data_IF_632631706076
#
_entry.id   IF_632631706076
#
_cell.length_a   1.000
_cell.length_b   1.000
_cell.length_c   1.000
_cell.angle_alpha   90.00
_cell.angle_beta   90.00
_cell.angle_gamma   90.00
#
_symmetry.space_group_name_H-M   'P 1'
#
loop_
_entity.id
_entity.type
_entity.pdbx_description
1 polymer ?
#
# COMPACT_ATOMS: atom_id res chain seq x y z
N UNK A 1 11.32 10.20 12.86
CA UNK A 1 11.25 8.50 13.20
C UNK A 1 12.19 8.03 12.16
N UNK A 2 13.36 7.35 12.58
CA UNK A 2 13.75 6.37 11.72
C UNK A 2 13.29 5.27 11.02
N UNK A 3 13.92 4.96 9.94
CA UNK A 3 13.09 4.05 9.34
C UNK A 3 12.87 2.34 9.65
N UNK A 4 13.84 2.14 10.83
CA UNK A 4 13.92 0.73 11.59
C UNK A 4 12.66 1.07 12.11
N UNK A 5 12.95 2.10 13.10
CA UNK A 5 11.03 2.35 13.69
C UNK A 5 10.15 2.09 13.46
N UNK A 6 10.38 2.88 12.22
CA UNK A 6 9.08 2.87 10.93
C UNK A 6 8.36 1.53 10.69
N UNK A 7 9.45 1.05 10.26
CA UNK A 7 8.88 -0.71 9.83
C UNK A 7 8.36 -1.09 11.20
N UNK A 8 8.70 -0.90 12.64
CA UNK A 8 8.69 -2.19 13.48
C UNK A 8 7.42 -1.31 14.05
N UNK A 9 6.71 -0.33 13.67
CA UNK A 9 6.09 0.42 14.33
C UNK A 9 4.74 0.69 13.68
N UNK A 10 4.61 0.57 12.76
CA UNK A 10 3.73 0.35 10.99
C UNK A 10 2.16 -0.31 11.97
N UNK A 11 1.25 0.22 11.49
CA UNK A 11 0.04 -0.33 11.90
C UNK A 11 -1.29 -0.10 10.41
N UNK A 12 -1.65 -0.84 10.40
CA UNK A 12 -2.61 -0.95 9.72
C UNK A 12 -3.76 -0.21 9.76
N UNK A 13 -4.14 0.77 9.05
CA UNK A 13 -5.29 1.83 9.16
C UNK A 13 -6.17 1.89 8.18
N UNK A 14 -7.29 2.10 8.46
CA UNK A 14 -8.63 1.93 7.88
C UNK A 14 -10.03 3.08 8.10
N UNK A 15 -9.56 3.62 9.01
CA UNK A 15 -10.39 5.11 9.47
C UNK A 15 -9.76 6.14 9.64
N UNK A 16 -9.68 7.23 8.61
CA UNK A 16 -9.24 8.57 8.47
C UNK A 16 -10.13 9.37 9.08
N UNK A 17 -9.09 10.91 9.19
CA UNK A 17 -9.16 12.09 9.99
C UNK A 17 -9.61 12.52 8.65
N UNK A 18 -10.74 13.73 8.29
CA UNK A 18 -10.96 14.51 7.32
C UNK A 18 -10.02 15.33 6.72
N UNK A 19 -8.62 15.37 7.48
CA UNK A 19 -7.69 16.12 7.58
C UNK A 19 -7.00 15.86 5.67
N UNK A 20 -6.61 16.81 5.38
CA UNK A 20 -6.32 16.87 4.08
C UNK A 20 -4.42 16.11 3.97
N UNK A 21 -4.25 15.36 3.27
CA UNK A 21 -2.81 15.08 3.27
C UNK A 21 -2.21 15.78 1.93
N UNK A 22 -0.93 16.35 2.32
CA UNK A 22 -0.46 17.63 1.59
C UNK A 22 0.13 17.07 0.14
N UNK A 23 0.75 17.58 -0.67
CA UNK A 23 1.13 17.23 -1.85
C UNK A 23 2.11 16.67 -2.14
N UNK A 24 3.11 17.81 -0.90
CA UNK A 24 4.84 16.74 -1.50
C UNK A 24 4.69 15.48 -0.28
N UNK A 25 3.83 15.50 0.38
CA UNK A 25 3.82 14.17 1.53
C UNK A 25 3.83 13.27 0.35
N UNK A 26 2.77 13.15 -0.16
CA UNK A 26 1.86 12.39 -1.14
C UNK A 26 3.27 11.68 -2.91
N UNK A 27 3.78 12.72 -2.69
CA UNK A 27 4.80 12.80 -3.83
C UNK A 27 6.02 12.32 -2.94
N UNK A 28 6.23 12.13 -1.91
CA UNK A 28 7.58 11.60 -0.95
C UNK A 28 6.94 9.98 -1.23
N UNK A 29 5.58 9.64 -0.77
CA UNK A 29 5.21 8.35 -1.20
C UNK A 29 5.79 7.88 -2.11
N UNK A 30 4.77 8.12 -3.00
CA UNK A 30 5.20 7.89 -4.87
C UNK A 30 6.50 8.14 -4.83
N UNK A 31 7.20 8.66 -4.82
CA UNK A 31 9.06 8.45 -4.78
C UNK A 31 9.20 7.25 -3.98
N UNK A 32 9.27 6.82 -2.95
CA UNK A 32 9.41 5.79 -2.18
C UNK A 32 9.15 4.64 -2.79
N UNK A 33 7.55 4.39 -3.24
CA UNK A 33 7.38 3.47 -4.16
C UNK A 33 7.96 3.12 -5.53
N UNK A 34 8.69 3.75 -6.07
CA UNK A 34 9.51 4.66 -7.03
C UNK A 34 10.93 3.77 -7.58
N UNK A 35 11.41 3.89 -5.69
CA UNK A 35 12.98 3.52 -5.56
C UNK A 35 12.62 1.86 -4.98
N UNK A 36 11.60 1.23 -5.37
CA UNK A 36 11.32 -0.37 -4.36
C UNK A 36 12.74 -1.01 -5.88
N UNK A 37 12.80 -1.87 -5.54
CA UNK A 37 13.76 -3.03 -6.29
C UNK A 37 12.67 -3.78 -6.65
N UNK A 38 13.36 -3.82 -8.39
CA UNK A 38 12.43 -4.76 -9.10
C UNK A 38 13.42 -5.99 -10.08
N UNK A 39 12.73 -7.10 -10.42
CA UNK A 39 13.39 -8.11 -11.41
C UNK A 39 13.85 -7.59 -12.46
N UNK A 40 15.18 -8.17 -12.37
CA UNK A 40 16.28 -6.77 -13.30
C UNK A 40 15.94 -5.52 -13.59
N UNK A 41 15.73 -4.62 -13.04
CA UNK A 41 15.39 -3.35 -13.00
C UNK A 41 13.91 -2.96 -14.07
N UNK A 42 13.26 -4.04 -13.86
CA UNK A 42 11.77 -3.87 -15.26
C UNK A 42 10.83 -2.83 -14.85
N UNK A 43 11.32 -2.42 -13.38
CA UNK A 43 10.08 -0.94 -13.04
C UNK A 43 8.50 -1.48 -13.11
N UNK A 44 7.95 -2.72 -12.91
CA UNK A 44 6.76 -2.91 -13.75
C UNK A 44 5.52 -2.44 -13.29
N UNK A 45 5.79 -1.41 -12.53
CA UNK A 45 4.35 -0.25 -11.66
C UNK A 45 4.63 0.81 -12.66
N UNK A 46 2.87 1.33 -12.24
CA UNK A 46 2.64 2.65 -13.12
C UNK A 46 1.56 2.95 -11.31
N UNK A 47 1.69 4.51 -11.18
CA UNK A 47 1.15 4.64 -9.75
C UNK A 47 -0.10 5.76 -10.36
N UNK A 48 -1.35 5.79 -9.77
CA UNK A 48 -2.21 7.02 -10.39
C UNK A 48 -2.64 7.72 -8.63
N UNK A 49 -2.26 8.56 -8.78
CA UNK A 49 -3.08 9.67 -6.84
C UNK A 49 -4.37 10.21 -7.34
N UNK A 50 -4.95 9.85 -6.43
CA UNK A 50 -6.07 10.20 -6.22
C UNK A 50 -6.49 10.80 -5.01
N UNK A 51 -6.93 12.17 -4.98
CA UNK A 51 -7.15 13.21 -4.34
C UNK A 51 -9.13 13.62 -4.44
N UNK A 52 -9.37 13.38 -5.46
CA UNK A 52 -10.54 13.45 -5.86
C UNK A 52 -11.75 13.31 -5.06
N UNK A 53 -12.51 13.77 -4.38
CA UNK A 53 -13.65 13.39 -3.21
C UNK A 53 -14.57 12.09 -4.16
N UNK A 54 -15.18 12.80 -4.83
CA UNK A 54 -16.12 11.97 -6.13
C UNK A 54 -15.62 10.63 -6.52
N UNK A 55 -14.30 10.61 -6.54
CA UNK A 55 -13.31 9.61 -7.50
C UNK A 55 -13.08 8.39 -6.21
N UNK A 56 -12.59 8.95 -5.14
CA UNK A 56 -12.39 8.00 -4.06
C UNK A 56 -14.00 7.48 -3.32
N UNK A 57 -14.83 8.44 -3.58
CA UNK A 57 -15.98 7.69 -2.58
C UNK A 57 -16.50 6.36 -4.41
N UNK A 58 -16.71 7.04 -5.27
CA UNK A 58 -16.57 5.87 -6.37
C UNK A 58 -16.11 4.94 -6.38
N UNK A 59 -14.55 4.97 -6.22
CA UNK A 59 -13.35 3.75 -5.85
C UNK A 59 -14.04 2.96 -5.03
N UNK A 60 -14.31 3.60 -3.44
CA UNK A 60 -14.56 3.12 -2.45
C UNK A 60 -16.04 2.10 -2.85
N UNK A 61 -17.10 2.32 -3.66
CA UNK A 61 -18.33 2.11 -3.95
C UNK A 61 -17.82 0.12 -4.63
N UNK A 62 -16.97 0.27 -5.35
CA UNK A 62 -16.37 -0.85 -6.19
C UNK A 62 -15.56 -1.77 -5.31
N UNK A 63 -15.29 -1.46 -4.33
CA UNK A 63 -14.52 -2.55 -3.14
C UNK A 63 -15.32 -3.28 -2.10
N UNK A 64 -14.97 -4.72 -2.53
CA UNK A 64 -15.82 -5.51 -1.57
C UNK A 64 -15.47 -5.75 -0.27
N UNK A 65 -14.17 -5.10 0.23
CA UNK A 65 -13.77 -5.39 1.66
C UNK A 65 -13.30 -4.08 1.85
N UNK A 66 -12.70 -3.25 0.95
CA UNK A 66 -12.00 -1.94 1.35
C UNK A 66 -13.10 -0.71 0.77
N UNK A 67 -13.78 -0.35 1.19
CA UNK A 67 -15.52 0.44 1.00
C UNK A 67 -14.85 1.81 1.61
N UNK A 68 -13.49 1.62 3.11
CA UNK A 68 -13.23 2.86 3.61
C UNK A 68 -12.53 3.84 2.85
N UNK A 69 -11.93 3.27 1.59
CA UNK A 69 -11.11 4.03 0.24
C UNK A 69 -12.27 5.66 0.22
N UNK A 70 -13.53 5.45 0.48
CA UNK A 70 -14.47 6.40 0.25
C UNK A 70 -14.25 7.43 1.22
N UNK A 71 -13.27 7.23 2.45
CA UNK A 71 -13.66 7.92 3.67
C UNK A 71 -11.88 8.69 3.49
N UNK A 72 -11.03 7.90 3.30
CA UNK A 72 -9.40 8.52 2.71
C UNK A 72 -9.41 10.01 2.29
N UNK A 73 -8.76 10.80 2.58
CA UNK A 73 -8.32 11.80 2.02
C UNK A 73 -7.63 11.62 0.43
N UNK A 74 -7.10 10.64 0.33
CA UNK A 74 -6.25 10.53 -0.78
C UNK A 74 -6.10 9.14 -0.87
N UNK A 75 -5.52 8.41 -1.94
CA UNK A 75 -5.84 7.08 -2.41
C UNK A 75 -4.11 7.16 -3.67
N UNK A 76 -3.73 6.14 -3.38
CA UNK A 76 -2.41 5.48 -4.54
C UNK A 76 -2.83 4.67 -5.05
N UNK A 77 -3.56 4.03 -6.38
CA UNK A 77 -3.59 2.96 -7.02
C UNK A 77 -2.17 2.66 -7.90
N UNK A 78 -2.02 1.35 -7.28
CA UNK A 78 -0.51 0.85 -7.57
C UNK A 78 -1.03 -0.14 -9.27
N UNK A 79 -0.55 -0.04 -10.23
CA UNK A 79 -1.32 -0.58 -11.45
C UNK A 79 0.29 -1.55 -11.96
N UNK A 80 0.05 -2.55 -12.30
CA UNK A 80 1.19 -3.72 -12.71
C UNK A 80 0.76 -3.87 -14.22
N UNK A 81 2.31 -4.01 -14.75
CA UNK A 81 2.46 -4.57 -16.44
C UNK A 81 2.06 -5.97 -16.32
N UNK A 82 0.84 -6.30 -17.44
CA UNK A 82 0.58 -7.33 -17.47
C UNK A 82 1.45 -8.45 -18.17
N UNK A 83 2.64 -7.77 -19.45
CA UNK A 83 3.26 -8.47 -20.24
C UNK A 83 4.69 -9.23 -19.36
N UNK A 84 5.09 -8.68 -17.95
CA UNK A 84 5.91 -9.00 -16.98
C UNK A 84 5.43 -9.34 -16.17
N UNK A 85 4.41 -10.56 -16.46
CA UNK A 85 3.37 -11.11 -15.30
C UNK A 85 4.39 -12.07 -14.25
N UNK A 86 5.40 -12.17 -14.89
CA UNK A 86 6.14 -13.01 -13.67
C UNK A 86 6.71 -12.46 -12.91
N UNK A 87 7.05 -11.44 -12.46
CA UNK A 87 7.31 -10.56 -11.38
C UNK A 87 7.03 -9.43 -10.91
N UNK A 88 5.93 -9.06 -11.78
CA UNK A 88 5.29 -8.07 -11.73
C UNK A 88 4.54 -7.71 -10.09
N UNK A 89 4.07 -9.09 -9.62
CA UNK A 89 3.01 -9.16 -8.44
C UNK A 89 4.22 -8.95 -7.20
N UNK A 90 5.19 -9.35 -7.15
CA UNK A 90 6.01 -9.39 -6.79
C UNK A 90 7.25 -8.03 -6.14
N UNK A 91 7.17 -7.25 -7.42
CA UNK A 91 8.21 -5.82 -7.56
C UNK A 91 6.87 -4.94 -7.03
N UNK A 92 5.75 -5.50 -7.51
CA UNK A 92 4.76 -4.29 -7.09
C UNK A 92 4.77 -4.35 -5.53
N UNK A 93 4.07 -5.42 -4.86
CA UNK A 93 4.24 -5.65 -3.53
C UNK A 93 5.50 -4.98 -2.74
N UNK A 94 6.73 -4.98 -3.59
CA UNK A 94 7.92 -4.21 -2.81
C UNK A 94 7.79 -2.18 -3.31
N UNK A 95 7.27 -1.89 -4.08
CA UNK A 95 7.16 -0.89 -3.97
C UNK A 95 5.46 -0.13 -3.32
N UNK A 96 4.58 -1.23 -3.03
CA UNK A 96 3.50 -1.00 -2.03
C UNK A 96 3.69 -0.86 -0.92
N UNK A 97 5.51 -1.94 -0.70
CA UNK A 97 5.64 -1.79 1.35
C UNK A 97 7.06 -0.80 1.14
N UNK A 98 7.36 -0.17 0.40
CA UNK A 98 8.38 0.94 0.69
C UNK A 98 7.34 2.23 1.00
N UNK A 99 6.07 2.11 0.43
CA UNK A 99 4.72 3.29 0.08
C UNK A 99 4.10 3.49 1.37
N UNK A 100 3.92 2.32 1.81
CA UNK A 100 3.58 2.18 3.19
C UNK A 100 4.35 2.55 4.51
N UNK A 101 5.71 2.15 4.25
CA UNK A 101 6.48 2.54 5.70
C UNK A 101 6.55 3.91 5.38
N UNK A 102 7.09 4.70 3.81
CA UNK A 102 7.20 6.21 4.10
C UNK A 102 6.06 6.74 4.61
N UNK A 103 4.33 6.46 4.39
CA UNK A 103 3.32 7.47 4.96
C UNK A 103 3.60 6.89 6.06
N UNK A 104 3.80 5.65 6.86
CA UNK A 104 4.27 5.69 8.31
C UNK A 104 4.80 7.10 8.88
N UNK A 105 6.09 6.79 8.52
CA UNK A 105 7.15 8.02 8.78
C UNK A 105 7.15 9.41 8.52
N UNK A 106 6.02 9.29 7.80
CA UNK A 106 5.26 11.27 7.47
C UNK A 106 4.14 10.97 8.27
N UNK A 107 3.80 10.57 9.36
CA UNK A 107 2.64 10.06 9.88
C UNK A 107 1.06 10.10 9.38
N UNK A 108 1.09 8.84 8.62
CA UNK A 108 0.41 8.84 7.99
C UNK A 108 -0.35 7.44 7.56
N UNK A 109 -1.03 6.64 7.84
CA UNK A 109 -1.77 5.37 7.75
C UNK A 109 -2.09 5.11 6.33
N UNK A 110 -2.11 3.51 6.14
CA UNK A 110 -2.70 3.22 4.97
C UNK A 110 -2.99 1.53 5.35
N UNK A 111 -3.78 0.83 4.51
CA UNK A 111 -4.33 -0.40 4.57
C UNK A 111 -4.43 -0.77 3.12
N UNK A 112 -3.63 -2.12 2.23
CA UNK A 112 -3.83 -2.80 1.49
C UNK A 112 -4.95 -3.44 0.96
N UNK A 113 -5.62 -3.00 -0.16
CA UNK A 113 -7.13 -2.79 -0.37
C UNK A 113 -7.02 -3.60 -2.11
N UNK A 114 -7.23 -5.39 -1.51
CA UNK A 114 -6.61 -6.28 -3.02
C UNK A 114 -8.13 -6.80 -3.29
N UNK A 115 -9.54 -6.31 -2.72
CA UNK A 115 -10.74 -6.79 -3.33
C UNK A 115 -11.76 -5.99 -4.18
N UNK A 116 -11.62 -5.83 -5.02
CA UNK A 116 -11.99 -4.65 -6.22
C UNK A 116 -12.74 -5.09 -7.17
N UNK A 117 -14.18 -4.72 -8.06
CA UNK A 117 -14.29 -4.66 -9.32
C UNK A 117 -13.47 -4.28 -10.33
N UNK A 118 -12.45 -5.06 -10.91
CA UNK A 118 -10.98 -4.51 -11.05
C UNK A 118 -11.25 -3.68 -12.80
N UNK A 119 -12.84 -4.35 -13.51
CA UNK A 119 -12.96 -3.83 -14.84
C UNK A 119 -13.67 -2.42 -14.38
N UNK A 120 -14.30 -1.96 -13.58
CA UNK A 120 -14.72 -0.95 -13.32
C UNK A 120 -13.69 0.33 -12.66
N UNK A 121 -13.36 -0.47 -11.92
CA UNK A 121 -11.79 0.46 -11.49
C UNK A 121 -10.95 0.84 -12.75
N UNK A 122 -10.95 0.03 -13.72
CA UNK A 122 -10.24 0.09 -15.45
C UNK A 122 -10.94 1.48 -15.55
N UNK A 123 -12.08 1.29 -16.45
CA UNK A 123 -12.70 2.52 -16.81
C UNK A 123 -12.79 3.56 -15.97
N UNK A 124 -12.79 3.14 -14.61
CA UNK A 124 -13.36 4.67 -13.90
C UNK A 124 -11.80 5.43 -14.25
N UNK A 125 -10.91 4.86 -14.32
CA UNK A 125 -9.24 5.91 -14.40
C UNK A 125 -8.78 5.50 -15.31
N UNK A 126 -9.63 5.45 -16.70
CA UNK A 126 -9.10 5.08 -17.89
C UNK A 126 -7.59 5.19 -17.98
N UNK A 127 -7.52 3.03 -17.29
CA UNK A 127 -6.42 2.67 -17.84
C UNK A 127 -6.34 1.78 -18.77
N UNK A 128 -5.17 1.98 -19.92
CA UNK A 128 -5.01 1.28 -20.71
C UNK A 128 -4.48 0.18 -20.96
N UNK A 129 -4.86 -0.73 -21.81
CA UNK A 129 -4.56 -1.89 -22.54
C UNK A 129 -3.08 -1.95 -21.96
N UNK A 130 -2.77 -3.36 -21.23
CA UNK A 130 -1.22 -3.70 -20.64
C UNK A 130 -1.12 -3.25 -19.38
N UNK A 131 -2.19 -2.75 -19.42
CA UNK A 131 -1.63 -2.76 -17.20
C UNK A 131 -3.03 -2.87 -16.66
N UNK A 132 -3.13 -3.34 -15.38
CA UNK A 132 -4.13 -4.08 -14.35
C UNK A 132 -3.81 -3.53 -13.10
N UNK A 133 -4.93 -3.03 -12.66
CA UNK A 133 -4.67 -2.53 -10.76
C UNK A 133 -4.21 -3.63 -9.76
N UNK A 134 -3.24 -3.72 -9.75
CA UNK A 134 -2.53 -4.56 -8.49
C UNK A 134 -2.96 -4.37 -6.87
N UNK A 135 -3.35 -3.29 -6.59
CA UNK A 135 -3.83 -2.56 -5.21
C UNK A 135 -4.24 -1.20 -5.01
N UNK A 136 -5.19 -0.95 -4.21
CA UNK A 136 -5.23 0.31 -3.94
C UNK A 136 -5.02 0.64 -2.52
N UNK A 137 -4.24 1.86 -2.06
CA UNK A 137 -3.63 2.15 -0.87
C UNK A 137 -4.27 3.38 -0.50
N UNK A 138 -5.26 3.59 -0.10
CA UNK A 138 -6.00 5.34 0.68
C UNK A 138 -4.95 5.57 1.65
N UNK A 139 -4.50 6.64 1.97
CA UNK A 139 -3.55 7.73 2.77
C UNK A 139 -4.35 8.50 3.23
N UNK A 140 -4.12 8.64 4.69
CA UNK A 140 -4.79 9.60 5.55
C UNK A 140 -4.03 10.03 7.28
N UNK A 141 -4.09 10.45 7.90
CA UNK A 141 -3.95 10.76 9.45
C UNK A 141 -5.20 10.35 10.32
N UNK A 142 -4.26 9.10 11.05
CA UNK A 142 -5.49 8.25 11.65
C UNK A 142 -6.67 9.07 12.15
N UNK A 143 -7.92 8.84 12.80
CA UNK A 143 -8.69 9.23 13.63
C UNK A 143 -8.56 9.00 14.71
N UNK A 144 -8.79 9.89 15.43
CA UNK A 144 -8.25 10.08 16.94
C UNK A 144 -9.03 8.82 18.03
N UNK A 145 -10.45 8.89 17.34
CA UNK A 145 -11.45 7.98 17.79
C UNK A 145 -11.14 6.80 17.78
N UNK A 146 -10.77 6.33 16.80
CA UNK A 146 -10.20 4.94 16.23
C UNK A 146 -8.70 4.32 15.33
N UNK A 147 -8.00 5.03 16.36
CA UNK A 147 -6.39 4.61 16.37
C UNK A 147 -6.39 3.11 15.99
N UNK A 148 -4.89 3.54 14.96
CA UNK A 148 -4.46 1.86 14.37
C UNK A 148 -4.16 1.33 15.48
N UNK A 149 -4.60 0.25 15.31
CA UNK A 149 -4.38 -1.28 16.16
C UNK A 149 -3.25 -2.29 15.57
N UNK A 150 -2.35 -2.93 16.24
CA UNK A 150 -1.11 -3.41 16.30
C UNK A 150 -1.65 -4.75 16.39
N UNK A 151 -1.25 -5.77 15.20
CA UNK A 151 -1.45 -6.83 15.44
C UNK A 151 -0.34 -8.13 16.15
N UNK A 152 -0.95 -9.05 17.05
CA UNK A 152 0.08 -9.81 17.69
C UNK A 152 0.90 -10.53 16.24
N UNK A 153 2.08 -10.35 16.53
CA UNK A 153 3.03 -11.32 15.54
C UNK A 153 3.50 -12.65 16.11
N UNK A 154 3.58 -13.36 15.22
CA UNK A 154 4.06 -14.91 15.73
C UNK A 154 5.13 -15.46 16.63
N UNK A 155 5.55 -15.69 17.48
CA UNK A 155 6.88 -16.27 18.04
C UNK A 155 8.20 -16.17 16.90
N UNK A 156 9.35 -15.33 17.36
CA UNK A 156 10.24 -15.43 16.83
C UNK A 156 10.76 -16.83 16.26
N UNK A 157 10.75 -17.66 16.90
CA UNK A 157 10.80 -19.14 16.44
C UNK A 157 10.42 -19.82 16.23
N UNK A 158 8.90 -19.33 15.79
CA UNK A 158 8.50 -20.08 14.96
C UNK A 158 8.39 -19.79 13.48
N UNK A 159 9.38 -18.81 12.96
CA UNK A 159 9.39 -18.13 11.89
C UNK A 159 11.17 -17.87 11.14
N UNK A 160 11.81 -17.81 12.36
CA UNK A 160 13.34 -17.69 12.27
C UNK A 160 14.43 -19.15 12.75
N UNK A 161 15.03 -19.37 11.47
CA UNK A 161 15.80 -20.65 11.89
C UNK A 161 16.57 -20.36 11.08
N UNK A 162 18.03 -21.02 12.02
CA UNK A 162 19.68 -20.61 11.58
C UNK A 162 20.08 -21.98 10.90
N UNK A 163 21.20 -21.54 10.18
CA UNK A 163 21.26 -22.19 9.13
C UNK A 163 20.65 -23.56 8.25
N UNK A 164 19.85 -24.41 9.35
CA UNK A 164 18.75 -25.18 9.07
C UNK A 164 17.81 -24.86 9.58
N UNK A 165 16.54 -25.11 8.76
CA UNK A 165 14.95 -25.25 8.97
C UNK A 165 15.30 -26.17 10.51
N UNK A 166 14.30 -25.72 11.37
CA UNK A 166 13.72 -26.33 12.65
C UNK A 166 15.27 -25.88 13.55
N UNK A 167 16.44 -25.61 12.97
CA UNK A 167 17.34 -25.20 14.16
C UNK A 167 17.02 -23.45 14.51
N UNK A 168 16.62 -23.25 16.36
CA UNK A 168 16.15 -22.04 16.21
C UNK A 168 16.60 -20.86 17.23
N UNK A 169 17.78 -21.81 17.65
CA UNK A 169 19.10 -21.13 17.91
C UNK A 169 20.00 -20.89 16.91
N UNK A 170 21.12 -19.31 17.26
CA UNK A 170 22.02 -19.15 16.83
C UNK A 170 23.10 -19.92 17.37
N UNK A 171 24.09 -20.43 15.96
CA UNK A 171 25.39 -21.14 16.76
C UNK A 171 26.43 -20.39 17.34
#
# INVERSE_FOLDING_TARGET
MDTIEAILNRKVQRTFATKPVAADQLSKIVEAGRHAMSARNLQPWQFIVVRDRERLRAMGAVCTTGRFVADAPSAVVILKDTANARWADVDCAQAVQNMATAGWALGLGTCWVGNFDAAKLAEMLAIPDGWAVFTILPFGYADEKNPPQGKPLKKRTEMVHYERYGQTKPT
#
